data_IF_072421530546
#
_entry.id   IF_072421530546
#
_cell.length_a   1.000
_cell.length_b   1.000
_cell.length_c   1.000
_cell.angle_alpha   90.00
_cell.angle_beta   90.00
_cell.angle_gamma   90.00
#
_symmetry.space_group_name_H-M   'P 1'
#
loop_
_entity.id
_entity.type
_entity.pdbx_description
1 polymer ?
#
# COMPACT_ATOMS: atom_id res chain seq x y z
N UNK A 1 0.16 -31.08 -26.03
CA UNK A 1 -0.09 -29.74 -25.84
C UNK A 1 -0.81 -29.17 -24.26
N UNK A 2 -0.23 -29.09 -22.91
CA UNK A 2 -0.52 -29.18 -21.81
C UNK A 2 -1.36 -28.13 -21.78
N UNK A 3 -2.51 -28.48 -21.70
CA UNK A 3 -3.44 -27.57 -21.27
C UNK A 3 -3.43 -26.92 -19.65
N UNK A 4 -3.53 -25.73 -19.62
CA UNK A 4 -2.99 -25.08 -18.38
C UNK A 4 -4.83 -24.93 -18.09
N UNK A 5 -4.99 -25.47 -16.91
CA UNK A 5 -6.15 -24.90 -16.14
C UNK A 5 -6.42 -23.89 -15.46
N UNK A 6 -7.41 -23.05 -15.81
CA UNK A 6 -6.76 -21.55 -14.76
C UNK A 6 -6.95 -21.40 -13.19
N UNK A 7 -7.04 -22.93 -12.40
CA UNK A 7 -6.71 -23.45 -11.38
C UNK A 7 -4.82 -23.65 -11.16
N UNK A 8 -4.32 -23.75 -12.44
CA UNK A 8 -2.82 -23.91 -12.51
C UNK A 8 -1.73 -22.19 -12.40
N UNK A 9 -3.09 -21.50 -12.57
CA UNK A 9 -2.39 -19.75 -12.82
C UNK A 9 -1.82 -19.31 -11.05
N UNK A 10 -1.17 -18.76 -11.04
CA UNK A 10 -0.73 -17.78 -9.81
C UNK A 10 -2.30 -17.01 -9.32
N UNK A 11 -2.37 -17.06 -8.36
CA UNK A 11 -3.09 -15.91 -7.57
C UNK A 11 -3.02 -14.73 -7.59
N UNK A 12 -3.60 -13.86 -8.14
CA UNK A 12 -3.28 -12.46 -8.10
C UNK A 12 -2.88 -11.56 -7.20
N UNK A 13 -3.00 -12.31 -5.98
CA UNK A 13 -2.27 -12.07 -4.51
C UNK A 13 -1.21 -12.79 -4.15
N UNK A 14 -0.58 -13.52 -5.01
CA UNK A 14 0.36 -13.89 -4.57
C UNK A 14 1.81 -12.60 -5.15
N UNK A 15 2.93 -13.00 -3.62
CA UNK A 15 3.87 -11.87 -3.50
C UNK A 15 3.05 -10.35 -2.77
N UNK A 16 1.70 -10.34 -2.74
CA UNK A 16 1.65 -9.55 -2.19
C UNK A 16 2.64 -8.97 -0.54
N UNK A 17 2.69 -10.48 0.23
CA UNK A 17 3.30 -10.17 1.47
C UNK A 17 4.23 -9.96 1.64
N UNK A 18 4.91 -9.85 0.43
CA UNK A 18 6.87 -9.71 -0.12
C UNK A 18 6.76 -7.84 0.13
N UNK A 19 5.61 -7.45 -0.15
CA UNK A 19 5.81 -6.10 -0.32
C UNK A 19 4.95 -5.30 0.78
N UNK A 20 4.47 -5.70 1.66
CA UNK A 20 4.82 -5.41 3.38
C UNK A 20 5.69 -5.05 4.10
N UNK A 21 5.49 -4.08 4.67
CA UNK A 21 6.98 -3.51 6.19
C UNK A 21 6.55 -4.99 6.94
N UNK A 22 7.78 -5.20 7.84
CA UNK A 22 7.40 -6.60 8.74
C UNK A 22 7.11 -5.63 10.19
N UNK A 23 7.30 -4.44 10.06
CA UNK A 23 7.05 -3.85 11.13
C UNK A 23 6.78 -2.48 11.46
N UNK A 24 6.10 -1.41 11.93
CA UNK A 24 5.36 -0.04 11.79
C UNK A 24 6.96 1.03 12.18
N UNK A 25 8.27 0.29 12.62
CA UNK A 25 9.36 0.87 12.68
C UNK A 25 10.09 1.17 11.39
N UNK A 26 9.66 0.30 10.20
CA UNK A 26 10.35 0.27 8.89
C UNK A 26 10.01 1.52 8.19
N UNK A 27 8.28 2.15 8.58
CA UNK A 27 7.92 3.16 7.63
C UNK A 27 8.36 4.24 7.60
N UNK A 28 9.13 5.18 7.18
CA UNK A 28 9.84 6.30 7.09
C UNK A 28 9.55 7.32 6.48
N UNK A 29 8.12 7.26 5.71
CA UNK A 29 7.70 8.49 4.68
C UNK A 29 7.40 9.89 5.88
N UNK A 30 7.42 10.89 4.85
CA UNK A 30 7.61 12.36 5.74
C UNK A 30 5.99 12.20 6.36
N UNK A 31 5.74 13.24 6.92
CA UNK A 31 4.44 13.40 7.78
C UNK A 31 4.02 14.51 7.36
N UNK A 32 4.41 15.33 6.48
CA UNK A 32 3.99 16.51 5.86
C UNK A 32 4.43 17.07 4.37
N UNK A 33 3.87 17.69 4.02
CA UNK A 33 4.42 18.28 2.39
C UNK A 33 4.42 17.33 1.34
N UNK A 34 5.01 17.90 0.02
CA UNK A 34 5.14 16.86 -1.10
C UNK A 34 6.42 16.07 -1.05
N UNK A 35 5.41 14.55 -1.59
CA UNK A 35 6.19 13.17 -2.00
C UNK A 35 6.49 12.83 -3.32
N UNK A 36 7.29 12.94 -3.97
CA UNK A 36 7.50 12.50 -5.60
C UNK A 36 7.42 11.39 -5.66
N UNK A 37 6.75 10.50 -6.58
CA UNK A 37 7.08 9.32 -6.83
C UNK A 37 7.99 8.81 -8.13
N UNK A 38 8.68 7.62 -7.76
CA UNK A 38 9.45 7.13 -8.64
C UNK A 38 8.40 6.75 -9.76
N UNK A 39 9.47 7.25 -11.39
CA UNK A 39 8.36 6.93 -12.23
C UNK A 39 7.58 6.11 -12.37
N UNK A 40 8.29 4.17 -12.39
CA UNK A 40 7.98 3.39 -11.91
C UNK A 40 6.31 3.20 -11.68
N UNK A 41 6.03 3.97 -10.74
CA UNK A 41 5.31 4.08 -9.63
C UNK A 41 4.02 5.09 -10.41
N UNK A 42 4.84 6.47 -10.92
CA UNK A 42 4.32 7.49 -11.64
C UNK A 42 3.82 7.33 -12.67
N UNK A 43 2.81 6.93 -12.99
CA UNK A 43 2.87 6.49 -14.80
C UNK A 43 2.26 7.80 -15.57
N UNK A 44 1.55 8.00 -16.31
CA UNK A 44 0.84 9.03 -17.47
C UNK A 44 0.23 10.13 -16.23
N UNK A 45 0.16 9.86 -14.54
CA UNK A 45 -0.66 10.85 -13.73
C UNK A 45 0.31 11.96 -13.02
N UNK A 46 -0.17 12.30 -11.73
CA UNK A 46 0.45 13.01 -10.65
C UNK A 46 1.17 12.51 -10.30
N UNK A 47 2.79 12.87 -10.44
CA UNK A 47 4.02 12.11 -9.60
C UNK A 47 4.52 12.33 -8.41
N UNK A 48 3.54 13.78 -7.80
CA UNK A 48 3.80 14.78 -6.49
C UNK A 48 2.91 14.43 -5.68
N UNK A 49 2.73 14.30 -4.96
CA UNK A 49 1.63 13.93 -3.65
C UNK A 49 1.69 14.67 -2.32
N UNK A 50 0.98 15.65 -2.08
CA UNK A 50 1.41 16.17 -0.54
C UNK A 50 0.39 15.30 0.42
N UNK A 51 1.28 14.88 1.03
CA UNK A 51 0.71 13.98 2.36
C UNK A 51 0.14 14.53 3.14
N UNK A 52 0.14 16.13 3.66
CA UNK A 52 -0.82 16.66 4.58
C UNK A 52 -2.15 16.79 3.81
N UNK A 53 -2.54 17.06 2.76
CA UNK A 53 -3.37 16.53 2.06
C UNK A 53 -4.33 15.13 1.78
N UNK A 54 -5.15 15.11 2.96
CA UNK A 54 -5.98 13.71 2.33
C UNK A 54 -6.22 13.27 1.54
N UNK A 55 -6.60 13.61 0.43
CA UNK A 55 -7.11 13.02 -0.76
C UNK A 55 -6.10 12.51 -1.58
N UNK A 56 -4.83 13.10 -1.25
CA UNK A 56 -3.36 13.12 -1.98
C UNK A 56 -2.78 11.92 -1.58
N UNK A 57 -2.56 11.93 -0.40
CA UNK A 57 -2.29 11.02 0.48
C UNK A 57 -2.98 10.05 0.30
N UNK A 58 -4.20 9.76 0.36
CA UNK A 58 -5.17 8.39 -0.15
C UNK A 58 -4.79 8.13 -1.26
N UNK A 59 -4.57 8.59 -1.95
CA UNK A 59 -3.82 8.26 -3.59
C UNK A 59 -2.96 8.24 -3.76
N UNK A 60 -1.80 8.36 -3.14
CA UNK A 60 -0.70 7.76 -2.60
C UNK A 60 -0.64 6.55 -2.09
N UNK A 61 -1.17 6.49 -0.92
CA UNK A 61 -0.94 4.74 -0.12
C UNK A 61 -1.64 4.21 -0.74
N UNK A 62 -2.61 4.02 -1.40
CA UNK A 62 -3.46 3.17 -2.73
C UNK A 62 -2.53 2.89 -3.88
N UNK A 63 -1.90 3.37 -4.47
CA UNK A 63 -1.12 3.44 -5.33
C UNK A 63 0.37 2.42 -4.77
N UNK A 64 0.86 2.59 -3.44
CA UNK A 64 1.86 1.41 -2.97
C UNK A 64 0.80 0.85 -2.30
N UNK A 65 0.16 0.39 -1.94
CA UNK A 65 -0.20 -0.77 -1.57
C UNK A 65 -0.63 -1.47 -3.00
N UNK A 66 -1.33 -0.99 -4.11
CA UNK A 66 -1.75 -1.93 -5.19
C UNK A 66 -0.32 -1.80 -6.09
N UNK A 67 1.11 -1.14 -6.23
CA UNK A 67 1.98 -1.37 -7.32
C UNK A 67 2.81 -0.89 -6.69
N UNK A 68 3.28 -0.65 -5.12
CA UNK A 68 4.94 -0.18 -4.31
C UNK A 68 5.09 -2.17 -4.17
N UNK A 69 6.32 -1.40 -3.89
CA UNK A 69 7.18 -2.68 -3.58
C UNK A 69 7.64 -2.47 -1.77
N UNK A 70 8.11 -3.54 -0.97
CA UNK A 70 8.22 -3.05 0.41
C UNK A 70 9.28 -1.80 0.76
N UNK A 71 10.16 -1.21 0.09
CA UNK A 71 10.93 -0.69 0.30
C UNK A 71 10.18 0.96 -0.15
N UNK A 72 9.23 0.75 -0.78
CA UNK A 72 8.68 2.12 -1.50
C UNK A 72 7.19 2.05 -0.15
N UNK A 73 6.92 1.25 0.33
CA UNK A 73 5.76 1.37 1.42
C UNK A 73 6.85 2.17 2.77
N UNK A 74 7.98 1.64 2.40
CA UNK A 74 8.89 1.99 4.36
C UNK A 74 9.67 3.42 3.70
N UNK A 75 9.19 4.02 2.39
CA UNK A 75 9.93 4.76 1.96
C UNK A 75 9.13 6.06 2.25
N UNK A 76 8.08 6.05 1.48
CA UNK A 76 6.80 7.15 1.46
C UNK A 76 5.18 6.52 2.29
N UNK A 77 5.14 5.62 3.36
CA UNK A 77 4.45 6.09 4.57
C UNK A 77 4.56 6.17 5.79
N UNK A 78 4.03 7.11 6.19
CA UNK A 78 4.69 7.44 7.45
C UNK A 78 3.21 6.81 8.28
N UNK A 79 3.98 6.12 9.85
CA UNK A 79 3.05 5.08 10.35
C UNK A 79 1.94 5.54 10.93
N UNK A 80 2.01 6.78 11.23
CA UNK A 80 0.63 7.23 12.37
C UNK A 80 -0.15 7.81 10.95
N UNK A 81 0.19 8.28 9.89
CA UNK A 81 -1.03 8.92 9.14
C UNK A 81 -1.46 7.40 8.25
N UNK A 82 -0.89 6.33 8.14
CA UNK A 82 -1.02 5.51 7.48
C UNK A 82 -2.39 4.81 7.89
N UNK A 83 -2.47 4.89 9.42
CA UNK A 83 -3.27 4.44 10.45
C UNK A 83 -4.72 5.11 10.26
N UNK A 84 -4.54 6.58 10.24
CA UNK A 84 -5.35 7.52 9.61
C UNK A 84 -6.12 7.52 8.70
N UNK A 85 -5.29 6.90 7.43
CA UNK A 85 -5.98 6.79 6.02
C UNK A 85 -6.69 5.41 6.03
N UNK A 86 -6.15 4.74 6.89
CA UNK A 86 -6.70 3.39 6.72
C UNK A 86 -7.49 2.52 6.35
N UNK A 87 -8.95 3.65 6.93
CA UNK A 87 -10.69 3.33 7.65
C UNK A 87 -10.76 3.60 5.88
N UNK A 88 -10.27 3.84 5.11
CA UNK A 88 -10.76 4.93 3.89
C UNK A 88 -10.13 3.73 2.44
N UNK A 89 -8.74 3.41 2.96
CA UNK A 89 -8.41 2.65 2.06
C UNK A 89 -8.94 1.19 1.85
N UNK A 90 -8.99 0.50 3.02
CA UNK A 90 -9.79 -0.79 3.27
C UNK A 90 -11.03 -0.60 2.08
N UNK A 91 -11.62 0.31 1.97
CA UNK A 91 -12.88 0.81 1.20
C UNK A 91 -12.53 0.17 -0.30
N UNK A 92 -11.30 0.65 -0.74
CA UNK A 92 -11.11 0.96 -2.06
C UNK A 92 -9.95 -0.32 -2.65
N UNK A 93 -9.69 -1.08 -1.75
CA UNK A 93 -8.97 -2.35 -2.14
C UNK A 93 -9.70 -3.41 -1.50
N UNK A 94 -9.05 -4.57 -1.86
CA UNK A 94 -9.88 -6.03 -1.67
C UNK A 94 -9.65 -6.11 -0.37
N UNK A 95 -10.76 -7.53 0.13
CA UNK A 95 -10.32 -7.92 1.22
C UNK A 95 -9.00 -8.79 1.38
N UNK A 96 -8.38 -9.48 0.74
CA UNK A 96 -7.26 -10.06 0.92
C UNK A 96 -5.75 -9.35 1.10
N UNK A 97 -6.32 -8.34 0.36
CA UNK A 97 -4.85 -7.16 0.69
C UNK A 97 -4.98 -6.40 1.91
N UNK A 98 -6.27 -6.23 2.30
CA UNK A 98 -6.27 -5.77 3.41
C UNK A 98 -5.97 -6.73 5.03
N UNK A 99 -6.41 -7.86 4.66
CA UNK A 99 -6.01 -8.63 5.64
C UNK A 99 -5.00 -8.77 5.77
N UNK A 100 -4.16 -8.91 4.38
CA UNK A 100 -2.31 -9.56 4.65
C UNK A 100 -1.36 -8.19 5.56
N UNK A 101 -2.43 -6.75 5.03
CA UNK A 101 -1.75 -5.81 5.87
C UNK A 101 -1.96 -5.64 7.14
N UNK A 102 -3.17 -5.95 7.76
CA UNK A 102 -4.02 -6.43 8.86
C UNK A 102 -3.00 -7.29 9.64
N UNK A 103 -2.39 -8.43 8.81
CA UNK A 103 -1.80 -9.58 10.14
C UNK A 103 -0.47 -8.94 9.74
N UNK A 104 0.21 -8.21 8.59
CA UNK A 104 1.87 -7.93 9.67
C UNK A 104 1.71 -6.61 10.38
N UNK A 105 0.87 -5.59 10.11
CA UNK A 105 0.40 -4.43 10.82
C UNK A 105 -0.73 -4.36 11.70
N UNK A 106 -0.63 -5.42 13.05
CA UNK A 106 -2.10 -5.20 13.47
C UNK A 106 -2.49 -4.24 13.91
N UNK A 107 -1.51 -3.44 14.13
CA UNK A 107 -2.19 -2.02 14.68
C UNK A 107 -3.07 -1.26 13.61
N UNK A 108 -3.45 -1.57 12.59
CA UNK A 108 -4.44 -1.36 11.24
C UNK A 108 -5.44 -1.62 11.62
N UNK A 109 -5.75 -2.73 12.04
CA UNK A 109 -7.31 -3.14 12.48
C UNK A 109 -8.49 -2.19 13.44
N UNK A 110 -9.05 -2.16 12.98
CA UNK A 110 -9.96 -1.33 13.80
C UNK A 110 -10.04 -1.45 15.27
N UNK A 111 -10.28 -0.92 16.19
CA UNK A 111 -10.64 -0.91 17.79
C UNK A 111 -12.20 -1.53 17.63
N UNK A 112 -12.57 -2.90 17.77
CA UNK A 112 -13.95 -3.36 18.06
C UNK A 112 -14.49 -2.55 19.25
#
# INVERSE_FOLDING_TARGET
MLGMDVSDLPSRYDGVDSRIPHAWGELHGPDAGPVRLPDRLAWSGPDTFDVSNPRQRLTLYSILLDCGQRTDAAAFMHPDLLRESWPQIRRLTTREITERWERRLPGLRPVA
#
